data_IF_351305851833
#
_entry.id   IF_351305851833
#
_cell.length_a   1.000
_cell.length_b   1.000
_cell.length_c   1.000
_cell.angle_alpha   90.00
_cell.angle_beta   90.00
_cell.angle_gamma   90.00
#
_symmetry.space_group_name_H-M   'P 1'
#
loop_
_entity.id
_entity.type
_entity.pdbx_description
1 polymer ?
#
# COMPACT_ATOMS: atom_id res chain seq x y z
N UNK A 1 1.29 -6.74 -19.90
CA UNK A 1 2.64 -6.00 -20.69
C UNK A 1 3.55 -6.77 -18.91
N UNK A 2 4.43 -7.50 -19.11
CA UNK A 2 4.86 -7.06 -17.82
C UNK A 2 6.08 -5.78 -17.58
N UNK A 3 5.91 -5.13 -16.51
CA UNK A 3 6.98 -4.89 -16.30
C UNK A 3 8.48 -4.99 -14.99
N UNK A 4 9.39 -4.86 -15.81
CA UNK A 4 10.86 -5.25 -15.46
C UNK A 4 11.11 -3.99 -13.93
N UNK A 5 10.96 -4.43 -12.97
CA UNK A 5 11.66 -3.51 -11.65
C UNK A 5 13.04 -4.40 -11.32
N UNK A 6 13.19 -5.04 -11.85
CA UNK A 6 14.44 -6.27 -10.89
C UNK A 6 15.59 -5.29 -11.12
N UNK A 7 15.72 -3.98 -12.06
CA UNK A 7 17.40 -2.96 -11.96
C UNK A 7 16.95 -2.34 -10.36
N UNK A 8 16.34 -1.46 -10.37
CA UNK A 8 15.80 -0.65 -9.05
C UNK A 8 15.51 -1.90 -7.98
N UNK A 9 14.95 -2.78 -7.82
CA UNK A 9 15.35 -3.81 -6.87
C UNK A 9 16.26 -4.32 -6.19
N UNK A 10 17.55 -4.25 -7.19
CA UNK A 10 18.82 -4.46 -6.90
C UNK A 10 19.83 -3.62 -5.99
N UNK A 11 18.96 -2.17 -6.67
CA UNK A 11 19.50 -1.23 -5.85
C UNK A 11 18.92 -0.77 -4.51
N UNK A 12 17.74 -1.30 -4.20
CA UNK A 12 16.78 -0.88 -3.24
C UNK A 12 16.83 -2.63 -2.33
N UNK A 13 17.64 -3.43 -2.47
CA UNK A 13 16.98 -4.74 -1.83
C UNK A 13 17.12 -4.67 -0.51
N UNK A 14 18.08 -4.27 0.16
CA UNK A 14 18.42 -3.64 1.39
C UNK A 14 17.24 -3.29 2.45
N UNK A 15 16.54 -1.73 1.96
CA UNK A 15 15.64 -0.81 2.22
C UNK A 15 14.49 -1.87 2.42
N UNK A 16 14.16 -2.63 1.09
CA UNK A 16 12.98 -3.36 0.35
C UNK A 16 13.25 -4.59 1.74
N UNK A 17 14.26 -5.15 2.26
CA UNK A 17 14.43 -6.51 3.03
C UNK A 17 13.78 -5.87 4.56
N UNK A 18 14.11 -4.66 4.81
CA UNK A 18 13.56 -4.00 6.12
C UNK A 18 12.51 -3.25 6.25
N UNK A 19 11.78 -3.05 5.48
CA UNK A 19 10.39 -2.41 5.27
C UNK A 19 9.93 -3.77 4.80
N UNK A 20 9.86 -5.35 4.49
CA UNK A 20 9.32 -6.42 4.85
C UNK A 20 9.24 -6.89 6.03
N UNK A 21 10.31 -6.78 6.82
CA UNK A 21 10.22 -7.18 8.20
C UNK A 21 9.70 -6.41 9.35
N UNK A 22 9.73 -5.02 8.45
CA UNK A 22 8.74 -4.12 9.95
C UNK A 22 7.14 -4.27 9.44
N UNK A 23 6.85 -4.63 7.95
CA UNK A 23 5.37 -4.65 7.58
C UNK A 23 5.25 -5.98 8.12
N UNK A 24 5.63 -7.03 8.67
CA UNK A 24 5.44 -8.15 9.79
C UNK A 24 5.80 -8.10 10.57
N UNK A 25 6.13 -7.14 11.06
CA UNK A 25 6.82 -6.75 12.69
C UNK A 25 5.48 -6.35 13.58
N UNK A 26 5.69 -6.82 14.69
CA UNK A 26 4.67 -6.52 15.63
C UNK A 26 4.93 -5.44 16.11
N UNK A 27 5.99 -5.07 16.33
CA UNK A 27 7.23 -3.65 16.93
C UNK A 27 6.57 -2.46 16.38
N UNK A 28 5.85 -1.67 16.50
CA UNK A 28 5.55 -0.12 16.17
C UNK A 28 6.60 1.02 16.22
N UNK A 29 7.93 0.42 16.68
CA UNK A 29 9.13 1.46 16.71
C UNK A 29 10.08 1.10 15.31
N UNK A 30 9.41 0.20 14.71
CA UNK A 30 10.16 -0.08 13.64
C UNK A 30 9.78 0.63 12.80
N UNK A 31 9.16 1.72 12.42
CA UNK A 31 8.03 1.97 11.43
C UNK A 31 9.11 3.25 10.70
N UNK A 32 9.36 3.03 9.22
CA UNK A 32 10.32 4.58 8.82
C UNK A 32 8.88 5.96 8.76
N UNK A 33 8.17 5.51 8.83
CA UNK A 33 7.04 6.96 9.22
C UNK A 33 6.81 7.59 10.16
N UNK A 34 7.40 6.66 11.62
CA UNK A 34 7.38 7.36 12.75
C UNK A 34 8.22 8.80 12.81
N UNK A 35 9.30 7.98 11.82
CA UNK A 35 9.92 9.54 12.22
C UNK A 35 9.73 10.75 11.03
N UNK A 36 8.79 10.55 10.54
CA UNK A 36 8.37 11.83 9.49
C UNK A 36 6.87 12.49 9.64
N UNK A 37 6.24 11.41 10.40
CA UNK A 37 4.53 12.05 11.21
C UNK A 37 4.99 12.74 12.07
N UNK A 38 4.25 13.76 12.38
CA UNK A 38 4.01 14.58 13.87
C UNK A 38 3.89 13.52 14.68
N UNK A 39 4.42 13.88 16.46
CA UNK A 39 4.08 12.82 17.20
C UNK A 39 2.73 13.04 17.74
N UNK A 40 2.41 13.90 17.27
CA UNK A 40 0.75 14.31 17.78
C UNK A 40 -0.62 13.24 17.13
N UNK A 41 -0.03 13.18 16.23
CA UNK A 41 -0.65 11.99 14.87
C UNK A 41 -0.19 10.92 15.20
N UNK A 42 0.78 10.41 15.90
CA UNK A 42 1.08 9.10 15.65
C UNK A 42 0.41 8.60 17.06
N UNK A 43 0.31 9.33 18.36
CA UNK A 43 -0.54 8.96 19.64
C UNK A 43 -1.48 9.30 19.57
N UNK A 44 -2.56 9.89 18.10
CA UNK A 44 -3.90 9.91 18.06
C UNK A 44 -4.41 8.51 17.02
N UNK A 45 -3.25 7.92 16.44
CA UNK A 45 -3.12 6.75 15.44
C UNK A 45 -2.73 5.18 16.79
N UNK A 46 -1.97 5.45 17.95
CA UNK A 46 -1.87 4.80 18.69
C UNK A 46 -2.96 4.81 19.84
N UNK A 47 -3.68 5.68 19.65
CA UNK A 47 -4.93 5.86 20.87
C UNK A 47 -5.85 5.49 20.18
N UNK A 48 -6.19 5.25 18.81
CA UNK A 48 -7.29 4.60 18.20
C UNK A 48 -7.17 2.41 17.89
N UNK A 49 -6.21 2.40 18.73
CA UNK A 49 -5.42 1.14 18.40
C UNK A 49 -5.23 0.69 16.94
N UNK A 50 -3.72 1.50 16.04
CA UNK A 50 -4.02 1.59 14.60
C UNK A 50 -2.39 1.28 14.68
N UNK A 51 -1.55 0.72 14.06
CA UNK A 51 -0.19 0.33 13.56
C UNK A 51 0.41 1.70 12.46
N UNK A 52 1.51 2.18 13.06
CA UNK A 52 2.19 2.93 12.01
C UNK A 52 2.68 2.41 10.80
N UNK A 53 1.83 2.83 9.82
CA UNK A 53 2.06 2.61 8.26
C UNK A 53 3.69 2.37 7.95
N UNK A 54 4.05 1.42 7.60
CA UNK A 54 5.35 1.49 7.54
C UNK A 54 5.58 2.33 5.66
N UNK A 55 6.73 2.89 5.50
CA UNK A 55 6.74 3.02 4.11
C UNK A 55 8.26 2.44 3.54
N UNK A 56 8.10 2.52 1.93
CA UNK A 56 9.76 2.06 1.28
C UNK A 56 9.53 3.64 0.13
N UNK A 57 10.64 3.60 -0.52
CA UNK A 57 11.53 4.80 -1.19
C UNK A 57 11.09 6.26 0.02
N UNK A 58 11.56 6.93 -1.27
CA UNK A 58 11.39 7.13 -2.74
C UNK A 58 12.45 6.36 -3.82
N UNK A 59 11.63 5.64 -4.40
CA UNK A 59 12.59 4.66 -5.87
C UNK A 59 12.09 5.39 -6.81
N UNK A 60 12.97 5.33 -8.21
CA UNK A 60 12.85 5.57 -8.77
C UNK A 60 11.74 5.39 -10.01
N UNK A 61 10.76 5.49 -10.89
CA UNK A 61 9.97 4.60 -11.59
C UNK A 61 10.48 4.58 -12.96
N UNK A 62 10.25 2.93 -13.11
CA UNK A 62 10.75 2.05 -14.45
C UNK A 62 9.43 2.98 -15.73
N UNK A 63 8.69 2.96 -15.60
CA UNK A 63 7.53 3.61 -16.38
C UNK A 63 7.60 5.28 -16.41
N UNK A 64 8.01 5.57 -15.61
CA UNK A 64 8.03 7.83 -16.28
C UNK A 64 9.24 7.93 -15.08
N UNK A 65 10.23 8.58 -16.47
CA UNK A 65 11.36 8.71 -15.62
C UNK A 65 11.55 9.95 -15.14
N UNK A 66 10.32 11.03 -15.40
CA UNK A 66 9.58 12.11 -14.14
C UNK A 66 9.43 11.48 -12.87
N UNK A 67 8.90 10.28 -12.44
CA UNK A 67 8.35 9.56 -11.34
C UNK A 67 9.31 9.48 -10.46
N UNK A 68 9.10 9.61 -8.68
CA UNK A 68 9.47 8.50 -7.68
C UNK A 68 8.22 8.12 -7.53
N UNK A 69 8.50 6.87 -7.31
CA UNK A 69 7.43 5.96 -6.30
C UNK A 69 7.31 6.21 -4.65
N UNK A 70 6.48 6.47 -3.94
CA UNK A 70 6.60 5.97 -2.63
C UNK A 70 5.28 4.49 -2.19
N UNK A 71 6.18 3.33 -1.29
CA UNK A 71 5.31 2.33 -1.27
C UNK A 71 4.87 2.75 0.01
N UNK A 72 3.56 2.62 0.58
CA UNK A 72 3.07 2.75 2.27
C UNK A 72 2.28 1.05 2.18
N UNK A 73 2.81 0.50 3.32
CA UNK A 73 1.91 -0.63 4.12
C UNK A 73 1.73 -0.64 5.44
N UNK A 74 0.76 -1.54 5.52
CA UNK A 74 0.10 -1.37 6.88
C UNK A 74 -0.91 -2.75 7.23
N UNK A 75 -0.63 -2.95 8.44
CA UNK A 75 -1.86 -3.89 8.80
C UNK A 75 -2.95 -3.62 9.70
N UNK A 76 -4.10 -3.91 9.42
CA UNK A 76 -4.92 -3.38 9.97
C UNK A 76 -6.28 -4.12 10.32
N UNK A 77 -6.81 -3.76 11.82
CA UNK A 77 -8.44 -5.06 11.72
C UNK A 77 -9.31 -5.24 10.70
N UNK A 78 -9.78 -5.87 9.97
CA UNK A 78 -10.92 -6.19 9.16
C UNK A 78 -11.89 -4.81 9.85
N UNK A 79 -12.33 -4.94 10.92
CA UNK A 79 -13.12 -4.31 11.38
C UNK A 79 -12.96 -2.77 11.31
N UNK A 80 -12.04 -2.35 11.65
CA UNK A 80 -11.75 -0.78 11.35
C UNK A 80 -11.58 -0.63 9.72
N UNK A 81 -11.14 -1.16 8.39
CA UNK A 81 -11.07 -1.06 7.20
C UNK A 81 -12.21 -1.14 6.72
N UNK A 82 -13.50 -1.97 7.14
CA UNK A 82 -14.43 -2.21 6.43
C UNK A 82 -15.93 -1.13 7.52
N UNK A 83 -15.75 -1.00 8.44
CA UNK A 83 -16.65 -0.12 8.91
C UNK A 83 -17.28 -1.32 10.26
N UNK A 84 -17.02 -2.60 10.03
CA UNK A 84 -17.89 -3.64 10.26
C UNK A 84 -17.39 -4.35 11.80
N UNK A 85 -17.66 -3.79 13.21
CA UNK A 85 -17.64 -3.92 14.31
C UNK A 85 -17.82 -5.64 14.25
N UNK A 86 -17.00 -6.18 15.21
CA UNK A 86 -17.21 -7.91 14.97
C UNK A 86 -16.52 -8.96 14.32
N UNK A 87 -15.85 -8.11 13.14
CA UNK A 87 -15.48 -8.73 11.62
C UNK A 87 -14.13 -8.81 12.11
N UNK A 88 -13.52 -10.35 12.56
CA UNK A 88 -12.37 -10.98 12.91
C UNK A 88 -11.43 -10.98 11.68
N UNK A 89 -10.25 -10.84 11.97
CA UNK A 89 -8.79 -11.26 10.97
C UNK A 89 -8.64 -9.61 10.73
N UNK A 90 -7.80 -9.37 9.62
CA UNK A 90 -6.92 -8.22 9.21
C UNK A 90 -7.10 -7.90 7.97
N UNK A 91 -6.17 -6.97 7.74
CA UNK A 91 -6.27 -6.34 6.39
C UNK A 91 -4.81 -5.87 5.77
N UNK A 92 -3.84 -6.52 5.38
CA UNK A 92 -2.35 -5.88 4.39
C UNK A 92 -2.97 -5.03 3.54
N UNK A 93 -2.88 -3.66 3.61
CA UNK A 93 -2.99 -2.94 2.93
C UNK A 93 -1.46 -2.23 2.27
N UNK A 94 -1.63 -2.54 0.95
CA UNK A 94 -0.09 -1.79 0.33
C UNK A 94 -1.05 -0.66 -0.81
N UNK A 95 0.05 0.70 -0.65
CA UNK A 95 -0.54 1.86 -1.30
C UNK A 95 0.89 2.17 -2.13
N UNK A 96 0.73 2.46 -3.67
CA UNK A 96 1.80 3.05 -4.31
C UNK A 96 1.23 4.59 -5.14
N UNK A 97 2.21 5.33 -4.67
CA UNK A 97 1.89 6.47 -5.01
C UNK A 97 3.02 7.14 -5.77
N UNK A 98 2.51 7.85 -7.11
CA UNK A 98 4.03 8.83 -7.88
C UNK A 98 3.69 9.82 -7.54
N UNK A 99 5.18 10.70 -7.76
CA UNK A 99 5.33 12.64 -7.66
C UNK A 99 6.44 12.60 -8.59
N UNK A 100 6.18 13.89 -9.17
CA UNK A 100 7.15 14.76 -10.08
C UNK A 100 8.40 14.89 -9.25
N UNK A 101 9.66 14.18 -9.70
CA UNK A 101 10.69 13.99 -8.94
C UNK A 101 11.43 15.84 -8.54
N UNK A 102 10.91 16.80 -9.45
CA UNK A 102 11.18 17.94 -9.33
C UNK A 102 10.43 18.90 -8.68
N UNK A 103 9.05 18.75 -9.42
CA UNK A 103 8.08 19.69 -9.02
C UNK A 103 7.18 19.16 -7.46
N UNK A 104 7.31 18.06 -7.33
CA UNK A 104 6.62 17.45 -6.20
C UNK A 104 5.37 17.22 -6.26
N UNK A 105 4.69 17.65 -7.40
CA UNK A 105 3.01 17.42 -7.81
C UNK A 105 3.12 15.87 -7.80
N UNK A 106 1.78 15.61 -7.44
CA UNK A 106 1.45 14.16 -7.50
C UNK A 106 1.11 13.75 -9.06
N UNK A 107 1.25 12.24 -9.39
CA UNK A 107 1.29 11.43 -10.62
C UNK A 107 0.11 10.61 -10.88
N UNK A 108 0.20 10.16 -11.80
CA UNK A 108 -1.01 8.46 -11.84
C UNK A 108 0.43 7.44 -11.91
N UNK A 109 0.18 6.69 -11.48
CA UNK A 109 1.25 5.14 -11.13
C UNK A 109 0.51 4.65 -12.03
N UNK A 110 1.41 3.86 -12.99
CA UNK A 110 1.35 3.04 -14.02
C UNK A 110 0.69 1.70 -13.39
N UNK A 111 -0.29 0.92 -13.73
CA UNK A 111 -1.18 -0.21 -12.95
C UNK A 111 0.01 -1.23 -13.03
N UNK A 112 0.84 -1.55 -13.80
CA UNK A 112 1.60 -2.78 -14.33
C UNK A 112 3.09 -2.66 -13.56
N UNK A 113 3.36 -1.23 -13.08
CA UNK A 113 4.45 -0.70 -12.02
C UNK A 113 3.97 -0.94 -11.03
N UNK A 114 2.74 -0.56 -10.59
CA UNK A 114 2.49 -0.94 -8.95
C UNK A 114 2.35 -2.33 -8.43
N UNK A 115 1.70 -2.66 -9.90
CA UNK A 115 1.29 -4.88 -9.19
C UNK A 115 2.92 -4.96 -9.39
N UNK A 116 4.18 -4.93 -10.23
CA UNK A 116 5.25 -5.31 -9.78
C UNK A 116 6.09 -5.11 -8.15
N UNK A 117 5.41 -3.72 -7.93
CA UNK A 117 6.08 -3.18 -6.67
C UNK A 117 5.16 -4.05 -5.30
N UNK A 118 3.68 -4.93 -5.84
CA UNK A 118 3.36 -5.37 -4.76
C UNK A 118 3.82 -7.11 -4.60
N UNK A 119 4.17 -7.11 -5.91
CA UNK A 119 4.80 -8.89 -6.32
C UNK A 119 6.24 -8.61 -5.72
N UNK A 120 6.44 -7.27 -5.81
CA UNK A 120 7.90 -8.06 -5.07
C UNK A 120 8.21 -7.64 -3.54
N UNK A 121 7.03 -7.25 -3.18
CA UNK A 121 6.85 -7.13 -1.38
C UNK A 121 6.77 -8.08 -0.82
N UNK A 122 5.43 -8.85 -1.46
CA UNK A 122 4.97 -9.70 -0.89
C UNK A 122 4.55 -11.33 -1.19
N UNK A 123 5.49 -11.43 -2.71
CA UNK A 123 5.86 -12.62 -3.21
C UNK A 123 5.02 -13.06 -4.31
N UNK A 124 5.22 -14.25 -4.85
CA UNK A 124 4.36 -14.86 -6.00
C UNK A 124 3.38 -15.53 -5.36
N UNK A 125 3.52 -16.15 -4.53
CA UNK A 125 2.71 -16.68 -2.83
C UNK A 125 1.47 -16.18 -3.20
N UNK A 126 1.34 -15.06 -2.46
CA UNK A 126 0.64 -13.93 -2.36
C UNK A 126 -0.04 -13.37 -2.63
N UNK A 127 0.42 -12.61 -3.97
CA UNK A 127 0.10 -11.85 -4.87
C UNK A 127 -1.51 -12.30 -5.61
N UNK A 128 -1.65 -13.34 -5.96
CA UNK A 128 -3.02 -14.47 -6.33
C UNK A 128 -4.61 -13.82 -5.69
N UNK A 129 -4.17 -13.88 -4.22
CA UNK A 129 -5.09 -13.22 -3.20
C UNK A 129 -4.84 -11.94 -2.78
N UNK A 130 -4.45 -11.02 -3.45
CA UNK A 130 -4.05 -9.23 -3.58
C UNK A 130 -5.59 -8.78 -4.63
N UNK A 131 -6.16 -7.83 -3.70
CA UNK A 131 -6.95 -7.14 -4.73
C UNK A 131 -6.80 -5.72 -5.07
N UNK A 132 -6.87 -5.03 -6.40
CA UNK A 132 -6.63 -3.81 -6.74
C UNK A 132 -8.20 -3.07 -6.34
N UNK A 133 -7.77 -2.32 -5.32
CA UNK A 133 -8.83 -0.99 -5.33
C UNK A 133 -8.70 -0.01 -6.51
N UNK A 134 -8.30 0.35 -7.10
CA UNK A 134 -7.85 0.99 -8.56
C UNK A 134 -6.82 2.26 -7.75
N UNK A 135 -7.44 3.20 -8.69
CA UNK A 135 -6.35 4.90 -8.42
C UNK A 135 -7.33 5.34 -7.16
N UNK A 136 -6.98 5.78 -5.63
CA UNK A 136 -8.00 6.62 -5.22
C UNK A 136 -7.17 7.61 -4.99
N UNK A 137 -7.71 8.97 -4.23
CA UNK A 137 -7.54 10.00 -3.83
C UNK A 137 -7.64 10.22 -2.57
N UNK A 138 -6.24 10.48 -1.75
CA UNK A 138 -6.14 10.44 -0.72
C UNK A 138 -6.67 11.92 0.19
N UNK A 139 -6.93 13.08 -0.79
CA UNK A 139 -6.93 14.76 -0.20
C UNK A 139 -8.61 14.55 -0.16
N UNK A 140 -9.49 14.78 0.12
CA UNK A 140 -10.43 15.52 0.62
C UNK A 140 -10.40 17.34 0.57
N UNK A 141 -10.40 18.13 -0.53
CA UNK A 141 -10.60 19.35 -0.99
C UNK A 141 -10.99 19.30 -2.36
N UNK A 142 -12.13 20.45 -2.21
CA UNK A 142 -13.05 21.03 -3.31
C UNK A 142 -12.10 21.56 -4.79
N UNK A 143 -12.65 21.31 -5.88
CA UNK A 143 -12.14 22.18 -6.78
C UNK A 143 -10.83 21.99 -7.47
N UNK A 144 -10.63 20.71 -8.32
CA UNK A 144 -10.27 20.21 -9.64
C UNK A 144 -10.29 19.02 -9.81
N UNK A 145 -10.65 18.68 -11.30
CA UNK A 145 -11.05 17.12 -11.49
C UNK A 145 -9.72 16.40 -11.04
N UNK A 146 -10.43 15.39 -9.94
CA UNK A 146 -9.84 14.53 -8.56
C UNK A 146 -8.89 13.63 -8.99
N UNK A 147 -7.80 14.07 -9.97
CA UNK A 147 -6.97 13.01 -9.77
C UNK A 147 -6.59 11.95 -9.25
N UNK A 148 -6.67 10.62 -9.75
CA UNK A 148 -6.53 9.27 -8.41
C UNK A 148 -5.02 9.24 -9.12
N UNK A 149 -4.23 9.39 -7.37
CA UNK A 149 -2.61 9.09 -7.43
C UNK A 149 -2.34 8.55 -7.18
N UNK A 150 -2.84 7.46 -6.25
CA UNK A 150 -2.44 6.48 -5.74
C UNK A 150 -3.27 4.89 -5.58
N UNK A 151 -2.30 4.44 -5.86
CA UNK A 151 -3.29 2.96 -6.45
C UNK A 151 -2.85 2.02 -5.23
N UNK A 152 -4.49 1.68 -4.41
CA UNK A 152 -3.89 0.87 -3.16
C UNK A 152 -4.62 -0.63 -3.31
N UNK A 153 -4.06 -1.31 -3.03
CA UNK A 153 -3.88 -3.14 -2.74
C UNK A 153 -4.81 -3.65 -1.77
N UNK A 154 -5.31 -4.62 -1.61
CA UNK A 154 -5.93 -5.29 0.00
C UNK A 154 -5.40 -6.62 -0.33
N UNK A 155 -4.66 -6.74 0.98
CA UNK A 155 -4.94 -8.75 1.32
C UNK A 155 -5.96 -8.79 2.49
N UNK A 156 -6.61 -9.66 2.08
CA UNK A 156 -7.64 -9.99 3.16
C UNK A 156 -7.41 -11.64 4.66
N UNK A 157 -7.08 -11.23 5.65
CA UNK A 157 -6.85 -12.67 6.21
C UNK A 157 -7.73 -12.79 7.32
N UNK A 158 -8.05 -13.91 7.73
CA UNK A 158 -9.18 -14.67 8.81
C UNK A 158 -8.37 -14.51 10.19
N UNK A 159 -8.99 -14.72 10.72
CA UNK A 159 -8.32 -14.64 12.44
C UNK A 159 -7.06 -15.85 12.43
N UNK A 160 -7.05 -16.90 11.21
CA UNK A 160 -6.20 -17.93 11.83
C UNK A 160 -4.61 -17.50 10.66
N UNK A 161 -4.76 -16.00 10.26
CA UNK A 161 -3.72 -15.50 8.95
C UNK A 161 -3.97 -16.09 7.78
N UNK A 162 -4.82 -16.78 7.76
CA UNK A 162 -4.59 -17.32 5.86
C UNK A 162 -5.55 -16.18 5.58
N UNK A 163 -5.15 -16.29 3.41
CA UNK A 163 -5.66 -15.74 3.22
C UNK A 163 -7.52 -15.50 2.34
N UNK A 164 -8.15 -15.51 2.47
CA UNK A 164 -9.43 -15.36 1.77
C UNK A 164 -10.05 -14.39 0.65
N UNK A 165 -11.01 -14.64 0.42
CA UNK A 165 -12.10 -14.14 -0.83
C UNK A 165 -12.16 -12.56 -0.26
N UNK A 166 -12.41 -11.66 -0.68
CA UNK A 166 -13.12 -10.67 -0.82
C UNK A 166 -14.26 -10.61 0.56
N UNK A 167 -14.23 -10.30 1.54
CA UNK A 167 -15.19 -9.74 2.49
C UNK A 167 -16.39 -8.63 1.54
N UNK A 168 -17.71 -8.87 2.03
CA UNK A 168 -18.81 -8.23 1.78
C UNK A 168 -18.51 -6.55 2.35
N UNK A 169 -18.22 -5.50 1.64
CA UNK A 169 -17.75 -4.05 2.35
C UNK A 169 -18.40 -2.46 1.44
N UNK A 170 -18.43 -1.62 2.36
CA UNK A 170 -18.87 -0.37 1.92
C UNK A 170 -18.02 0.61 1.14
N UNK A 171 -16.54 -0.19 0.78
CA UNK A 171 -15.62 0.51 0.58
C UNK A 171 -15.56 1.70 -0.56
N UNK A 172 -17.02 1.87 -1.17
CA UNK A 172 -17.25 2.59 -2.44
C UNK A 172 -16.55 2.37 -3.49
N UNK A 173 -15.64 1.45 -3.54
CA UNK A 173 -14.85 1.20 -5.06
C UNK A 173 -14.91 -0.08 -5.01
N UNK A 174 -14.67 -0.60 -6.29
CA UNK A 174 -14.82 -2.05 -6.86
C UNK A 174 -13.32 -2.86 -7.02
N UNK A 175 -13.40 -3.93 -6.02
CA UNK A 175 -12.05 -4.71 -5.82
C UNK A 175 -11.94 -5.59 -7.33
N UNK A 176 -10.73 -5.71 -7.47
CA UNK A 176 -10.21 -6.50 -8.67
C UNK A 176 -9.02 -7.20 -8.41
N UNK A 177 -9.49 -9.04 -8.28
CA UNK A 177 -8.23 -9.83 -8.12
C UNK A 177 -7.25 -9.11 -8.80
N UNK A 178 -5.66 -9.00 -8.74
CA UNK A 178 -4.62 -9.27 -9.19
C UNK A 178 -4.27 -10.29 -9.90
N UNK A 179 -4.42 -11.92 -9.43
CA UNK A 179 -4.63 -12.86 -10.20
C UNK A 179 -5.19 -12.65 -12.00
N UNK A 180 -6.45 -11.85 -12.07
CA UNK A 180 -7.31 -12.23 -13.51
C UNK A 180 -6.36 -10.94 -14.25
N UNK A 181 -5.43 -10.14 -13.66
CA UNK A 181 -5.39 -8.48 -14.77
C UNK A 181 -3.88 -9.44 -15.91
N UNK A 182 -3.29 -10.61 -16.15
CA UNK A 182 -2.86 -11.09 -17.50
C UNK A 182 -2.88 -10.60 -18.83
#
# INVERSE_FOLDING_TARGET
MCVDIRTVLRKHEEELRHFRRDLFSTDPADSGLASVVPAAVLEQIRANGQTVPHRFGPVRSVTDRHAVLTIVGDILDQAVLLERPGREGSVLTLSVAAKHKQLGTRQAVDPAEARAWVEAIVGPDWLPHFYSAGNLSTVGGTSAPRQLTTTYFYLFLGADGVPHAEPEHQLGVTLSPLADAA
#
